data_IF_484233960379
#
_entry.id   IF_484233960379
#
_cell.length_a   1.000
_cell.length_b   1.000
_cell.length_c   1.000
_cell.angle_alpha   90.00
_cell.angle_beta   90.00
_cell.angle_gamma   90.00
#
_symmetry.space_group_name_H-M   'P 1'
#
loop_
_entity.id
_entity.type
_entity.pdbx_description
1 polymer ?
#
# COMPACT_ATOMS: atom_id res chain seq x y z
N UNK A 1 -12.31 -15.11 14.38
CA UNK A 1 -12.29 -15.47 13.01
C UNK A 1 -11.22 -17.07 13.58
N UNK A 2 -11.28 -18.14 13.06
CA UNK A 2 -10.90 -19.60 13.00
C UNK A 2 -9.34 -19.11 12.72
N UNK A 3 -8.10 -19.13 13.07
CA UNK A 3 -7.03 -19.56 12.75
C UNK A 3 -6.30 -19.50 11.37
N UNK A 4 -7.47 -20.84 10.48
CA UNK A 4 -7.11 -21.49 9.59
C UNK A 4 -7.95 -20.51 8.25
N UNK A 5 -9.32 -19.82 8.53
CA UNK A 5 -9.34 -18.54 7.90
C UNK A 5 -8.38 -17.62 7.77
N UNK A 6 -8.00 -17.01 8.52
CA UNK A 6 -6.88 -15.90 8.42
C UNK A 6 -5.31 -16.28 7.79
N UNK A 7 -5.32 -17.94 7.93
CA UNK A 7 -4.13 -18.25 7.33
C UNK A 7 -4.14 -18.27 5.68
N UNK A 8 -5.30 -18.98 5.04
CA UNK A 8 -6.05 -18.71 4.13
C UNK A 8 -6.33 -17.29 3.49
N UNK A 9 -6.53 -16.49 3.92
CA UNK A 9 -6.45 -15.37 3.32
C UNK A 9 -5.20 -14.58 3.12
N UNK A 10 -4.25 -15.07 4.03
CA UNK A 10 -3.08 -14.35 4.22
C UNK A 10 -2.21 -15.18 2.96
N UNK A 11 -2.44 -16.33 2.55
CA UNK A 11 -1.59 -17.25 1.29
C UNK A 11 -2.30 -16.51 0.07
N UNK A 12 -3.73 -16.36 -0.12
CA UNK A 12 -4.01 -15.86 -0.83
C UNK A 12 -3.97 -14.32 -1.67
N UNK A 13 -3.73 -13.67 -0.50
CA UNK A 13 -2.85 -12.29 -0.71
C UNK A 13 -1.40 -11.96 -1.32
N UNK A 14 -0.72 -13.24 -0.55
CA UNK A 14 0.65 -13.32 -1.04
C UNK A 14 0.79 -13.60 -2.48
N UNK A 15 -0.19 -14.70 -2.94
CA UNK A 15 -0.24 -14.99 -4.21
C UNK A 15 -0.73 -13.77 -5.21
N UNK A 16 -1.78 -13.54 -5.12
CA UNK A 16 -2.30 -12.21 -5.76
C UNK A 16 -1.12 -10.81 -6.07
N UNK A 17 -0.63 -10.79 -4.80
CA UNK A 17 0.42 -9.80 -4.35
C UNK A 17 1.84 -10.10 -5.16
N UNK A 18 1.60 -11.31 -5.40
CA UNK A 18 3.40 -11.55 -6.31
C UNK A 18 3.17 -11.63 -7.41
N UNK A 19 2.19 -12.41 -7.96
CA UNK A 19 1.53 -12.75 -9.24
C UNK A 19 1.70 -10.62 -9.99
N UNK A 20 1.00 -9.90 -9.12
CA UNK A 20 0.36 -8.56 -9.84
C UNK A 20 1.77 -7.95 -10.57
N UNK A 21 3.20 -8.62 -10.03
CA UNK A 21 4.29 -7.81 -10.00
C UNK A 21 4.43 -7.51 -11.94
N UNK A 22 4.09 -9.01 -12.25
CA UNK A 22 4.54 -9.47 -13.81
C UNK A 22 3.23 -9.14 -14.36
N UNK A 23 2.24 -8.79 -13.73
CA UNK A 23 0.92 -8.00 -14.62
C UNK A 23 1.57 -6.09 -14.81
N UNK A 24 2.57 -5.84 -13.82
CA UNK A 24 2.56 -4.54 -13.81
C UNK A 24 3.46 -4.32 -14.98
N UNK A 25 4.64 -4.94 -14.77
CA UNK A 25 5.71 -5.25 -16.10
C UNK A 25 5.13 -4.94 -17.13
N UNK A 26 4.71 -5.95 -17.44
CA UNK A 26 3.70 -6.75 -18.40
C UNK A 26 2.49 -5.15 -18.88
N UNK A 27 2.27 -4.87 -18.17
CA UNK A 27 0.92 -3.82 -18.12
C UNK A 27 1.76 -2.51 -18.99
N UNK A 28 2.54 -1.92 -18.40
CA UNK A 28 3.76 -0.70 -18.45
C UNK A 28 3.65 -0.51 -20.08
N UNK A 29 4.41 -1.44 -20.12
CA UNK A 29 5.02 -1.61 -21.65
C UNK A 29 4.65 -0.65 -22.55
N UNK A 30 3.42 -1.15 -22.75
CA UNK A 30 2.71 -0.74 -23.40
C UNK A 30 2.17 1.15 -23.71
N UNK A 31 2.03 1.41 -22.36
CA UNK A 31 1.06 2.96 -21.49
C UNK A 31 2.47 3.73 -20.82
N UNK A 32 3.19 2.92 -20.53
CA UNK A 32 4.14 3.66 -19.35
C UNK A 32 3.49 3.69 -18.21
N UNK A 33 4.52 4.12 -16.84
CA UNK A 33 4.51 3.80 -15.96
C UNK A 33 3.43 4.47 -15.22
N UNK A 34 3.11 5.85 -15.06
CA UNK A 34 2.59 6.79 -14.76
C UNK A 34 1.17 6.38 -15.14
N UNK A 35 0.81 6.28 -16.39
CA UNK A 35 -0.67 6.13 -16.94
C UNK A 35 -1.01 4.46 -16.65
N UNK A 36 -0.04 3.39 -16.35
CA UNK A 36 -0.87 2.48 -16.23
C UNK A 36 -0.88 2.55 -14.35
N UNK A 37 -0.27 3.73 -13.28
CA UNK A 37 -0.53 3.39 -11.98
C UNK A 37 -1.55 4.68 -11.71
N UNK A 38 -1.96 5.18 -12.40
CA UNK A 38 -3.16 6.35 -12.70
C UNK A 38 -3.96 5.90 -12.60
N UNK A 39 -4.31 4.56 -13.92
CA UNK A 39 -5.51 3.46 -14.16
C UNK A 39 -5.73 2.84 -12.81
N UNK A 40 -4.46 2.25 -12.50
CA UNK A 40 -5.00 0.96 -11.23
C UNK A 40 -4.95 1.79 -10.35
N UNK A 41 -4.92 3.04 -9.69
CA UNK A 41 -5.61 3.63 -8.54
C UNK A 41 -7.27 4.42 -8.93
N UNK A 42 -7.03 4.26 -10.19
CA UNK A 42 -8.73 4.94 -10.15
C UNK A 42 -9.67 3.82 -10.75
N UNK A 43 -9.33 2.48 -10.87
CA UNK A 43 -10.31 0.97 -10.54
C UNK A 43 -10.43 1.19 -9.16
N UNK A 44 -9.24 1.19 -8.69
CA UNK A 44 -9.33 0.79 -7.01
C UNK A 44 -10.11 1.80 -5.99
N UNK A 45 -10.20 2.68 -6.76
CA UNK A 45 -10.95 3.72 -6.09
C UNK A 45 -12.59 3.75 -6.53
N UNK A 46 -12.56 3.58 -7.84
CA UNK A 46 -14.55 2.90 -8.34
C UNK A 46 -14.45 1.62 -7.66
N UNK A 47 -13.62 0.47 -7.33
CA UNK A 47 -14.18 -0.52 -7.04
C UNK A 47 -14.17 -0.63 -5.43
N UNK A 48 -13.55 0.44 -4.34
CA UNK A 48 -13.62 0.36 -3.14
C UNK A 48 -15.24 1.54 -3.07
N UNK A 49 -15.06 2.37 -3.96
CA UNK A 49 -16.40 3.64 -3.53
C UNK A 49 -17.67 3.05 -3.14
N UNK A 50 -18.21 1.98 -3.77
CA UNK A 50 -19.58 1.57 -3.41
C UNK A 50 -19.48 1.20 -2.04
N UNK A 51 -18.81 0.21 -1.16
CA UNK A 51 -18.16 -0.21 -0.28
C UNK A 51 -18.41 1.02 0.78
N UNK A 52 -18.10 1.86 0.39
CA UNK A 52 -17.65 3.09 1.61
C UNK A 52 -19.08 3.71 1.64
N UNK A 53 -19.81 3.76 0.50
CA UNK A 53 -21.14 4.15 0.79
C UNK A 53 -22.27 3.49 1.16
N UNK A 54 -22.05 2.41 1.35
CA UNK A 54 -22.90 1.43 1.62
C UNK A 54 -23.40 1.30 3.06
N UNK A 55 -21.34 0.86 3.42
CA UNK A 55 -21.26 0.35 4.97
C UNK A 55 -21.05 1.41 5.88
N UNK A 56 -20.23 2.39 5.23
CA UNK A 56 -19.37 3.28 6.13
C UNK A 56 -19.98 4.53 6.28
N UNK A 57 -20.95 5.19 5.73
CA UNK A 57 -21.71 6.67 5.31
C UNK A 57 -21.78 6.94 6.92
N UNK A 58 -22.18 5.95 8.06
CA UNK A 58 -22.47 6.47 9.30
C UNK A 58 -20.88 7.38 9.79
N UNK A 59 -19.78 6.60 9.37
CA UNK A 59 -18.09 6.77 10.15
C UNK A 59 -17.53 7.93 9.20
N UNK A 60 -18.04 8.17 7.85
CA UNK A 60 -17.85 9.27 7.12
C UNK A 60 -18.18 10.76 8.09
N UNK A 61 -19.60 10.52 8.09
CA UNK A 61 -19.84 11.61 8.67
C UNK A 61 -19.42 12.54 10.08
N UNK A 62 -19.03 10.84 11.30
CA UNK A 62 -18.97 11.40 12.16
C UNK A 62 -17.27 11.92 12.79
N UNK A 63 -16.35 11.05 12.05
CA UNK A 63 -15.15 11.34 11.65
C UNK A 63 -14.72 12.17 11.16
N UNK A 64 -14.98 12.75 9.34
CA UNK A 64 -14.71 13.73 8.48
C UNK A 64 -14.93 14.75 9.28
N UNK A 65 -16.38 14.90 8.98
CA UNK A 65 -16.97 16.14 9.34
C UNK A 65 -16.78 17.05 10.38
N UNK A 66 -16.41 16.17 11.89
CA UNK A 66 -16.17 16.76 13.09
C UNK A 66 -14.56 17.24 13.35
N UNK A 67 -13.92 16.70 12.45
CA UNK A 67 -12.46 16.97 12.35
C UNK A 67 -11.70 17.44 10.66
N UNK A 68 -12.49 18.10 10.08
CA UNK A 68 -11.93 17.95 8.77
C UNK A 68 -10.43 18.51 8.70
N UNK A 69 -9.94 19.47 9.65
CA UNK A 69 -8.86 20.07 9.19
C UNK A 69 -7.52 19.22 9.82
N UNK A 70 -7.97 17.87 10.79
CA UNK A 70 -7.06 17.27 10.91
C UNK A 70 -7.35 16.14 10.46
N UNK A 71 -8.46 15.68 9.42
CA UNK A 71 -7.81 14.93 8.66
C UNK A 71 -7.38 14.81 6.91
N UNK A 72 -7.56 16.38 6.56
CA UNK A 72 -6.58 17.06 5.43
C UNK A 72 -4.66 16.45 6.09
N UNK A 73 -4.95 17.35 7.32
CA UNK A 73 -3.29 17.51 7.64
C UNK A 73 -2.44 15.38 7.78
N UNK A 74 -3.26 14.90 7.76
CA UNK A 74 -3.25 13.59 7.95
C UNK A 74 -3.32 12.88 6.65
N UNK A 75 -4.12 13.02 6.01
CA UNK A 75 -4.06 12.17 4.40
C UNK A 75 -3.72 12.91 3.45
N UNK A 76 -3.11 14.23 3.54
CA UNK A 76 -1.99 14.56 2.41
C UNK A 76 -0.66 14.43 2.54
N UNK A 77 -0.14 13.80 3.61
CA UNK A 77 1.16 13.23 4.09
C UNK A 77 1.38 11.85 3.35
N UNK A 78 0.41 11.16 3.74
CA UNK A 78 -0.21 9.79 3.58
C UNK A 78 -0.38 9.62 1.99
N UNK A 79 -1.12 10.47 1.00
CA UNK A 79 -0.81 10.29 -0.14
C UNK A 79 0.09 10.79 -0.86
N UNK A 80 0.88 11.85 -0.20
CA UNK A 80 2.67 12.30 -1.21
C UNK A 80 3.26 10.90 -1.28
N UNK A 81 3.38 10.36 0.23
CA UNK A 81 4.12 9.49 0.79
C UNK A 81 3.70 8.30 -0.42
N UNK A 82 2.26 7.56 -0.23
CA UNK A 82 2.04 6.55 -1.45
C UNK A 82 2.08 6.91 -2.63
N UNK A 83 2.16 8.05 -3.41
CA UNK A 83 2.21 8.12 -4.25
C UNK A 83 3.69 8.09 -5.02
N UNK A 84 4.53 8.95 -4.35
CA UNK A 84 6.19 8.72 -4.49
C UNK A 84 6.50 7.32 -4.19
N UNK A 85 5.79 6.35 -2.99
CA UNK A 85 6.58 5.11 -3.36
C UNK A 85 6.13 4.18 -4.80
N UNK A 86 4.62 4.44 -4.94
CA UNK A 86 4.24 3.51 -6.51
C UNK A 86 4.76 4.05 -7.43
N UNK A 87 5.12 5.06 -7.79
CA UNK A 87 5.84 5.86 -8.98
C UNK A 87 7.09 4.90 -8.99
N UNK A 88 7.92 5.28 -7.70
CA UNK A 88 9.42 4.52 -7.81
C UNK A 88 9.35 3.55 -7.45
N UNK A 89 8.36 2.30 -7.07
CA UNK A 89 8.23 1.11 -7.49
C UNK A 89 7.73 0.51 -9.03
N UNK A 90 7.07 1.47 -9.32
CA UNK A 90 6.41 1.08 -11.06
C UNK A 90 7.56 1.78 -12.16
N UNK A 91 8.59 2.54 -11.71
CA UNK A 91 9.68 3.19 -12.10
C UNK A 91 11.15 1.76 -12.25
N UNK A 92 10.74 1.47 -11.30
CA UNK A 92 12.11 0.34 -10.58
C UNK A 92 11.94 -0.83 -11.46
N UNK A 93 10.89 -1.11 -11.96
CA UNK A 93 10.42 -2.28 -12.63
C UNK A 93 10.67 -1.99 -14.63
N UNK A 94 11.04 -0.66 -14.89
CA UNK A 94 11.43 -0.23 -16.34
C UNK A 94 13.07 -0.96 -16.24
N UNK A 95 13.54 -0.49 -15.04
CA UNK A 95 14.93 -0.68 -15.11
C UNK A 95 15.85 -1.94 -14.68
N UNK A 96 14.81 -2.94 -13.96
CA UNK A 96 15.32 -3.91 -13.29
C UNK A 96 14.46 -4.92 -13.85
N UNK A 97 14.78 -6.11 -13.83
CA UNK A 97 13.93 -7.60 -13.46
C UNK A 97 12.95 -7.34 -12.59
N UNK A 98 11.73 -7.77 -12.26
CA UNK A 98 11.07 -7.99 -11.32
C UNK A 98 10.62 -8.62 -9.67
N UNK A 99 11.38 -9.26 -10.18
CA UNK A 99 12.41 -10.20 -9.00
C UNK A 99 13.37 -9.60 -8.30
N UNK A 100 14.25 -8.41 -9.12
CA UNK A 100 14.77 -7.72 -8.39
C UNK A 100 14.22 -6.62 -7.63
N UNK A 101 13.03 -6.21 -8.22
CA UNK A 101 12.42 -4.92 -7.69
C UNK A 101 11.75 -5.52 -6.37
N UNK A 102 11.24 -6.76 -7.19
CA UNK A 102 10.32 -7.56 -5.58
C UNK A 102 11.58 -7.58 -4.53
N UNK A 103 12.59 -7.69 -4.58
CA UNK A 103 13.37 -7.97 -3.58
C UNK A 103 14.20 -6.76 -2.83
N UNK A 104 13.87 -5.48 -3.54
CA UNK A 104 14.35 -4.45 -2.43
C UNK A 104 12.64 -3.92 -2.22
N UNK A 105 11.54 -4.08 -2.73
CA UNK A 105 10.79 -3.58 -1.96
C UNK A 105 10.66 -4.42 -0.51
N UNK A 106 10.96 -5.48 -0.52
CA UNK A 106 10.78 -6.34 1.17
C UNK A 106 11.88 -5.76 2.32
N UNK A 107 12.56 -4.48 1.77
CA UNK A 107 14.09 -4.03 2.96
C UNK A 107 12.90 -3.27 3.44
N UNK A 108 11.39 -2.54 2.94
CA UNK A 108 10.51 -1.92 3.87
C UNK A 108 10.28 -2.84 5.42
N UNK A 109 10.64 -4.24 5.42
CA UNK A 109 10.36 -4.88 6.59
C UNK A 109 11.15 -4.71 7.68
N UNK A 110 12.36 -4.22 7.52
CA UNK A 110 13.44 -4.32 8.59
C UNK A 110 13.36 -2.51 8.61
N UNK A 111 12.74 -1.63 7.61
CA UNK A 111 13.44 -0.40 7.23
C UNK A 111 12.34 0.65 8.47
N UNK A 112 10.93 -0.30 8.89
CA UNK A 112 9.68 0.45 9.35
C UNK A 112 9.74 0.57 10.34
N UNK A 113 10.58 -0.52 11.24
CA UNK A 113 11.27 -0.59 12.77
C UNK A 113 12.29 0.80 13.01
N UNK A 114 12.94 0.71 12.03
CA UNK A 114 13.81 1.62 12.23
C UNK A 114 13.49 3.08 12.53
N UNK A 115 12.48 3.18 11.18
CA UNK A 115 11.92 4.44 10.80
C UNK A 115 10.96 5.01 12.09
N UNK A 116 10.13 4.00 13.00
CA UNK A 116 9.24 3.99 13.69
C UNK A 116 10.07 4.51 15.33
N UNK A 117 11.18 4.04 15.39
CA UNK A 117 12.11 3.79 16.59
C UNK A 117 12.69 5.29 16.84
N UNK A 118 13.17 6.03 15.31
CA UNK A 118 13.92 7.03 14.99
C UNK A 118 12.86 8.51 15.46
N UNK A 119 11.33 8.13 14.76
CA UNK A 119 10.49 8.90 14.31
C UNK A 119 9.37 9.41 16.17
N UNK A 120 9.35 8.12 16.71
CA UNK A 120 8.42 8.23 17.72
C UNK A 120 9.30 7.67 18.76
N UNK A 121 10.31 7.75 18.72
CA UNK A 121 11.45 7.66 20.06
C UNK A 121 10.55 6.44 21.21
N UNK A 122 9.96 5.33 20.20
CA UNK A 122 9.51 4.00 21.34
C UNK A 122 10.38 3.15 21.67
N UNK A 123 10.71 2.45 22.45
CA UNK A 123 11.29 1.07 22.60
C UNK A 123 10.82 -0.13 21.95
N UNK A 124 11.14 -0.48 20.42
CA UNK A 124 10.67 -1.49 19.45
C UNK A 124 10.72 -3.07 20.81
N UNK A 125 9.93 -3.93 21.16
CA UNK A 125 10.11 -5.17 21.55
C UNK A 125 11.12 -5.90 20.73
N UNK A 126 11.63 -6.23 21.17
CA UNK A 126 12.73 -7.22 20.81
C UNK A 126 12.26 -8.17 19.62
N UNK A 127 11.24 -8.95 19.66
CA UNK A 127 10.28 -9.60 18.63
C UNK A 127 9.58 -8.67 17.39
N UNK A 128 9.96 -7.56 17.19
CA UNK A 128 9.78 -6.96 15.91
C UNK A 128 10.79 -6.56 15.41
N UNK A 129 12.34 -7.42 15.34
CA UNK A 129 13.38 -7.52 15.10
C UNK A 129 13.14 -8.75 14.95
N UNK A 130 14.41 -9.20 13.98
CA UNK A 130 13.07 -9.86 12.60
C UNK A 130 12.44 -11.21 12.83
N UNK A 131 11.20 -11.10 12.59
CA UNK A 131 10.07 -12.14 11.75
C UNK A 131 10.16 -11.86 10.39
#
# INVERSE_FOLDING_TARGET
MKKTISFICLVICTLIWGTTFIAQDTGMDNIGPFTFNSVRFFVGFLAVSPFVFLFEKKKINNQIKTKTNQFFKLMLPVGVFLFLGTVFQQVSLLYTDVANSAFFTIFYVPMVPIIVYFLFSERLHWSIWPS
#
